data_IF_017247450915
#
_entry.id   IF_017247450915
#
_cell.length_a   1.000
_cell.length_b   1.000
_cell.length_c   1.000
_cell.angle_alpha   90.00
_cell.angle_beta   90.00
_cell.angle_gamma   90.00
#
_symmetry.space_group_name_H-M   'P 1'
#
loop_
_entity.id
_entity.type
_entity.pdbx_description
1 polymer ?
#
# COMPACT_ATOMS: atom_id res chain seq x y z
N UNK A 1 -14.41 26.23 24.91
CA UNK A 1 -13.99 25.55 25.89
C UNK A 1 -14.01 24.05 25.94
N UNK A 2 -13.10 23.41 24.68
CA UNK A 2 -11.81 22.89 25.03
C UNK A 2 -12.30 21.72 26.29
N UNK A 3 -12.46 20.27 26.34
CA UNK A 3 -10.89 19.56 25.46
C UNK A 3 -11.79 18.04 24.97
N UNK A 4 -10.99 17.85 23.75
CA UNK A 4 -10.92 16.26 23.58
C UNK A 4 -9.26 15.97 23.73
N UNK A 5 -9.07 15.28 24.37
CA UNK A 5 -7.57 15.33 24.72
C UNK A 5 -6.37 14.53 23.27
N UNK A 6 -5.16 15.18 23.52
CA UNK A 6 -4.08 14.39 22.87
C UNK A 6 -4.62 12.61 22.59
N UNK A 7 -4.72 12.05 23.92
CA UNK A 7 -4.80 10.49 23.98
C UNK A 7 -5.71 9.76 23.27
N UNK A 8 -7.05 10.26 22.89
CA UNK A 8 -7.49 9.48 21.81
C UNK A 8 -6.85 9.52 20.24
N UNK A 9 -6.20 10.09 20.26
CA UNK A 9 -5.24 9.85 18.98
C UNK A 9 -3.88 8.32 19.50
N UNK A 10 -3.13 8.60 20.81
CA UNK A 10 -2.95 7.66 20.82
C UNK A 10 -3.08 6.05 20.99
N UNK A 11 -4.34 6.23 21.89
CA UNK A 11 -5.19 5.19 21.85
C UNK A 11 -5.95 4.34 20.77
N UNK A 12 -5.67 5.17 19.66
CA UNK A 12 -6.53 4.82 18.02
C UNK A 12 -4.98 4.09 17.83
N UNK A 13 -4.29 4.74 18.00
CA UNK A 13 -2.59 4.03 17.29
C UNK A 13 -2.45 2.96 18.24
N UNK A 14 -2.79 2.54 19.34
CA UNK A 14 -2.87 1.22 20.04
C UNK A 14 -3.56 0.78 19.64
N UNK A 15 -5.11 0.81 19.39
CA UNK A 15 -5.80 -0.33 19.03
C UNK A 15 -5.49 -0.61 17.27
N UNK A 16 -5.12 -0.22 16.32
CA UNK A 16 -4.71 0.08 15.01
C UNK A 16 -3.85 -1.01 15.15
N UNK A 17 -2.68 -0.76 16.36
CA UNK A 17 -1.16 -1.35 16.13
C UNK A 17 -1.82 -2.88 16.51
N UNK A 18 -2.55 -3.05 17.49
CA UNK A 18 -2.89 -4.57 18.16
C UNK A 18 -3.70 -4.83 16.64
N UNK A 19 -3.91 -4.79 15.95
CA UNK A 19 -5.42 -4.89 14.85
C UNK A 19 -4.46 -5.08 13.92
N UNK A 20 -3.18 -4.30 13.91
CA UNK A 20 -2.29 -4.43 12.68
C UNK A 20 -1.33 -5.68 12.72
N UNK A 21 -1.20 -6.40 13.80
CA UNK A 21 -0.52 -7.46 13.88
C UNK A 21 -1.05 -8.63 13.47
N UNK A 22 -2.93 -8.77 14.11
CA UNK A 22 -3.24 -10.11 13.24
C UNK A 22 -3.85 -9.76 11.97
N UNK A 23 -4.13 -8.82 11.65
CA UNK A 23 -4.56 -8.41 10.18
C UNK A 23 -3.58 -8.63 8.90
N UNK A 24 -2.20 -7.94 9.28
CA UNK A 24 -1.13 -8.16 8.77
C UNK A 24 -0.68 -9.86 8.11
N UNK A 25 -0.94 -10.80 9.05
CA UNK A 25 -0.73 -12.05 8.33
C UNK A 25 -1.83 -12.70 7.32
N UNK A 26 -3.04 -12.26 7.29
CA UNK A 26 -4.08 -12.26 6.91
C UNK A 26 -3.99 -11.63 5.34
N UNK A 27 -3.46 -10.63 5.77
CA UNK A 27 -3.72 -9.81 4.72
C UNK A 27 -2.15 -10.15 3.38
N UNK A 28 -1.72 -10.66 4.02
CA UNK A 28 -0.09 -11.04 3.48
C UNK A 28 -0.79 -12.41 2.54
N UNK A 29 -1.33 -12.98 3.65
CA UNK A 29 -1.95 -14.38 2.61
C UNK A 29 -3.18 -14.00 1.63
N UNK A 30 -3.77 -13.53 1.44
CA UNK A 30 -5.12 -12.22 0.74
C UNK A 30 -4.06 -11.76 -0.60
N UNK A 31 -2.93 -11.14 0.01
CA UNK A 31 -2.33 -10.91 -1.60
C UNK A 31 -1.84 -11.84 -2.02
N UNK A 32 -1.22 -12.66 -1.66
CA UNK A 32 -0.58 -14.38 -2.29
C UNK A 32 -1.57 -14.89 -3.07
N UNK A 33 -3.13 -15.11 -3.04
CA UNK A 33 -4.21 -15.54 -2.97
C UNK A 33 -5.06 -14.55 -4.12
N UNK A 34 -4.87 -13.18 -4.20
CA UNK A 34 -5.76 -12.07 -4.61
C UNK A 34 -4.86 -11.04 -4.97
N UNK A 35 -4.77 -10.64 -6.05
CA UNK A 35 -3.77 -8.98 -6.16
C UNK A 35 -4.52 -7.76 -5.82
N UNK A 36 -6.05 -8.02 -5.70
CA UNK A 36 -6.85 -7.05 -5.65
C UNK A 36 -6.79 -7.07 -4.13
N UNK A 37 -6.39 -7.80 -3.11
CA UNK A 37 -6.71 -7.54 -1.63
C UNK A 37 -6.40 -6.27 -1.30
N UNK A 38 -4.94 -5.95 -1.62
CA UNK A 38 -4.87 -4.52 -1.48
C UNK A 38 -5.78 -3.72 -1.57
N UNK A 39 -7.18 -3.38 -2.27
CA UNK A 39 -7.45 -2.48 -2.17
C UNK A 39 -8.68 -2.18 -0.80
N UNK A 40 -8.82 -3.41 0.20
CA UNK A 40 -9.47 -3.45 0.85
C UNK A 40 -8.99 -3.53 2.57
N UNK A 41 -7.42 -3.40 1.79
CA UNK A 41 -6.17 -2.55 3.02
C UNK A 41 -6.48 -1.25 3.18
N UNK A 42 -6.55 -0.49 4.38
CA UNK A 42 -6.63 0.54 4.55
C UNK A 42 -4.72 0.76 4.18
N UNK A 43 -5.05 2.58 4.22
CA UNK A 43 -3.54 2.48 3.62
C UNK A 43 -2.37 2.44 4.76
N UNK A 44 -2.81 2.56 6.12
CA UNK A 44 -1.68 2.32 7.44
C UNK A 44 -1.71 1.38 7.19
N UNK A 45 -1.87 0.04 7.15
CA UNK A 45 -1.46 -1.55 7.21
C UNK A 45 -0.77 -1.49 5.91
N UNK A 46 -0.55 -1.08 4.89
CA UNK A 46 0.24 -1.20 3.36
C UNK A 46 0.98 -0.99 3.74
N UNK A 47 1.94 -2.19 3.44
CA UNK A 47 3.80 -2.05 3.61
C UNK A 47 4.13 -2.43 2.37
N UNK A 48 5.65 -1.78 2.49
CA UNK A 48 5.78 -1.63 1.26
C UNK A 48 6.34 -2.99 0.44
N UNK A 49 6.59 -4.30 2.01
CA UNK A 49 6.48 -5.68 1.23
C UNK A 49 5.70 -6.61 0.53
N UNK A 50 4.08 -5.72 1.03
CA UNK A 50 3.14 -6.37 0.60
C UNK A 50 2.90 -5.82 -1.21
N UNK A 51 3.30 -4.35 -0.78
CA UNK A 51 2.96 -3.83 -2.35
C UNK A 51 3.73 -4.44 -3.07
N UNK A 52 4.65 -4.65 -2.84
CA UNK A 52 5.71 -5.27 -3.89
C UNK A 52 5.06 -6.34 -3.85
N UNK A 53 5.39 -7.76 -3.22
CA UNK A 53 4.54 -8.73 -4.02
C UNK A 53 3.27 -8.49 -4.73
N UNK A 54 2.30 -7.57 -4.59
CA UNK A 54 0.94 -7.38 -5.69
C UNK A 54 1.54 -7.02 -6.26
N UNK A 55 2.58 -6.05 -6.65
CA UNK A 55 2.95 -5.68 -7.90
C UNK A 55 3.63 -6.75 -8.70
N UNK A 56 4.44 -7.46 -8.01
CA UNK A 56 4.98 -8.83 -8.99
C UNK A 56 4.23 -9.50 -9.05
N UNK A 57 2.92 -9.94 -8.65
CA UNK A 57 1.54 -10.58 -9.24
C UNK A 57 1.02 -9.71 -10.20
N UNK A 58 0.45 -8.40 -10.35
CA UNK A 58 -0.19 -7.29 -11.05
C UNK A 58 0.45 -6.09 -11.35
N UNK A 59 0.86 -6.26 -12.20
CA UNK A 59 1.51 -4.46 -12.49
C UNK A 59 0.19 -3.72 -11.84
N UNK A 60 -0.50 -3.89 -12.72
CA UNK A 60 -1.79 -2.92 -12.41
C UNK A 60 -2.31 -2.62 -10.75
N UNK A 61 -1.32 -3.46 -9.75
CA UNK A 61 -1.67 -3.45 -8.41
C UNK A 61 -1.15 -2.32 -7.55
N UNK A 62 -0.31 -1.68 -8.90
CA UNK A 62 0.10 -0.53 -8.41
C UNK A 62 -0.57 0.94 -8.34
N UNK A 63 -2.23 0.64 -8.60
CA UNK A 63 -3.30 1.64 -8.48
C UNK A 63 -3.05 2.08 -6.90
N UNK A 64 -3.44 0.82 -6.30
CA UNK A 64 -3.88 0.61 -4.76
C UNK A 64 -2.81 0.38 -3.84
N UNK A 65 -1.68 0.80 -4.60
CA UNK A 65 -0.16 1.52 -3.71
C UNK A 65 -0.42 2.71 -3.25
N UNK A 66 -0.38 3.47 -1.87
CA UNK A 66 -0.44 4.92 -2.01
C UNK A 66 1.19 5.28 -2.15
N UNK A 67 0.95 7.05 -3.29
CA UNK A 67 2.11 7.35 -3.28
C UNK A 67 3.37 7.19 -2.33
N UNK A 68 3.41 7.31 -1.20
CA UNK A 68 4.51 7.14 0.04
C UNK A 68 4.90 5.85 -0.09
N UNK A 69 4.73 4.70 -0.75
CA UNK A 69 5.24 3.48 -0.74
C UNK A 69 5.65 3.00 -2.37
N UNK A 70 5.20 4.06 -3.08
CA UNK A 70 5.78 3.84 -4.60
C UNK A 70 7.27 4.25 -4.67
N UNK A 71 7.91 2.77 -5.17
CA UNK A 71 9.56 3.41 -5.16
C UNK A 71 9.52 3.14 -6.24
N UNK A 72 10.60 3.85 -6.87
CA UNK A 72 11.07 3.97 -8.61
C UNK A 72 11.26 2.70 -8.75
N UNK A 73 11.74 1.51 -8.08
CA UNK A 73 12.01 0.11 -8.52
C UNK A 73 10.51 -0.25 -8.62
N UNK A 74 9.41 -0.42 -7.73
CA UNK A 74 8.69 -0.81 -7.38
C UNK A 74 7.44 -0.55 -8.71
N UNK A 75 7.53 0.46 -9.27
CA UNK A 75 6.70 1.54 -10.41
C UNK A 75 7.67 0.70 -11.45
N UNK A 76 8.99 0.72 -12.25
CA UNK A 76 9.62 -0.03 -13.13
C UNK A 76 9.20 -1.29 -13.23
N UNK A 77 9.48 -2.22 -12.33
CA UNK A 77 8.97 -3.58 -12.08
C UNK A 77 7.19 -3.81 -12.17
N UNK A 78 6.52 -2.90 -11.78
CA UNK A 78 4.84 -2.76 -12.13
C UNK A 78 5.02 -2.12 -13.71
N UNK A 79 5.76 -1.56 -14.87
CA UNK A 79 5.35 -1.21 -16.07
C UNK A 79 6.07 -2.35 -16.90
N UNK A 80 7.08 -2.87 -16.28
CA UNK A 80 7.54 -4.30 -17.09
C UNK A 80 6.73 -5.09 -17.12
N UNK A 81 6.25 -5.52 -16.58
CA UNK A 81 5.20 -6.76 -16.45
C UNK A 81 3.86 -5.81 -17.20
N UNK A 82 3.37 -4.59 -16.80
CA UNK A 82 2.10 -3.88 -17.56
C UNK A 82 2.41 -2.77 -17.82
N UNK A 83 2.47 -2.10 -19.14
CA UNK A 83 3.18 -1.09 -19.59
C UNK A 83 1.73 -0.11 -19.60
N UNK A 84 0.08 -0.75 -19.04
CA UNK A 84 -0.85 0.47 -18.52
C UNK A 84 0.00 0.77 -17.41
N UNK A 85 0.29 0.34 -15.98
CA UNK A 85 0.66 0.65 -14.81
C UNK A 85 1.24 1.86 -14.93
N UNK A 86 2.01 2.26 -15.91
CA UNK A 86 2.35 3.63 -16.02
C UNK A 86 1.82 4.62 -15.59
N UNK A 87 0.21 4.69 -15.87
CA UNK A 87 -0.97 5.83 -15.72
C UNK A 87 -0.60 5.86 -14.42
N UNK A 88 -0.27 4.72 -13.27
CA UNK A 88 -0.45 4.60 -12.01
C UNK A 88 0.93 5.22 -11.44
N UNK A 89 2.21 5.33 -11.92
CA UNK A 89 3.36 5.71 -11.69
C UNK A 89 2.85 7.58 -11.20
N UNK A 90 3.48 7.96 -9.97
CA UNK A 90 3.28 9.47 -9.47
C UNK A 90 4.12 10.15 -10.75
N UNK A 91 3.95 11.41 -10.91
CA UNK A 91 4.33 12.39 -11.90
C UNK A 91 5.67 12.63 -11.56
N UNK A 92 6.02 12.76 -9.99
CA UNK A 92 7.15 12.76 -9.34
C UNK A 92 8.26 11.75 -9.52
N UNK A 93 7.82 10.58 -9.68
CA UNK A 93 8.37 9.60 -10.51
C UNK A 93 9.06 9.32 -12.22
N UNK A 94 8.21 10.20 -12.71
CA UNK A 94 7.97 10.41 -14.54
C UNK A 94 8.94 11.15 -14.67
N UNK A 95 10.28 10.65 -14.98
CA UNK A 95 11.06 11.33 -16.34
C UNK A 95 10.39 11.65 -16.96
N UNK A 96 10.31 13.26 -17.20
CA UNK A 96 10.11 13.42 -18.84
C UNK A 96 11.73 13.23 -19.71
N UNK A 97 11.16 12.23 -20.83
CA UNK A 97 13.13 12.70 -21.81
C UNK A 97 13.24 13.91 -22.40
#
# INVERSE_FOLDING_TARGET
>A
IQFMDADDAEVAKDIIACNAGRFLPLLKWAVKQNDRALQYAPENLRMPQMCREAVRQNGRALQFVPETLRTPETCLEAVRQDGAALEHVPEKLRTPE
#
